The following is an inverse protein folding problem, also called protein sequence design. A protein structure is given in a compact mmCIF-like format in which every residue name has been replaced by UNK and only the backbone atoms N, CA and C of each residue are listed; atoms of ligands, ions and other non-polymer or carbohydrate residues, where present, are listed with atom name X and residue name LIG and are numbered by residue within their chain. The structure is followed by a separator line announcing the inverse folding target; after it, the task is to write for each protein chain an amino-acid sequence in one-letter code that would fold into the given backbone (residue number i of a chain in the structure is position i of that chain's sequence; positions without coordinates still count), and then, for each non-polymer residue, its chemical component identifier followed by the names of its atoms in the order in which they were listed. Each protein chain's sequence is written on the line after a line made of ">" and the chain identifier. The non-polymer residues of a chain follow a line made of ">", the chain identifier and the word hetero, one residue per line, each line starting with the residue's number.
data_IF_363639760093
#
_entry.id   IF_363639760093
#
_cell.length_a   1.000
_cell.length_b   1.000
_cell.length_c   1.000
_cell.angle_alpha   90.00
_cell.angle_beta   90.00
_cell.angle_gamma   90.00
#
_symmetry.space_group_name_H-M   'P 1'
#
loop_
_entity.id
_entity.type
_entity.pdbx_description
1 polymer ?
#
# COMPACT_ATOMS: atom_id res chain seq x y z
N UNK A 1 11.23 -8.15 13.00
CA UNK A 1 11.69 -8.35 11.37
C UNK A 1 12.38 -7.43 11.04
N UNK A 2 13.41 -7.41 9.91
CA UNK A 2 13.74 -6.46 8.95
C UNK A 2 13.90 -7.69 7.94
N UNK A 3 13.83 -6.62 6.36
CA UNK A 3 13.93 -7.63 4.94
C UNK A 3 13.28 -5.92 4.00
N UNK A 4 14.25 -6.11 2.55
CA UNK A 4 14.47 -5.01 1.66
C UNK A 4 14.27 -6.09 0.64
N UNK A 5 13.19 -5.48 -0.30
CA UNK A 5 13.09 -6.16 -1.55
C UNK A 5 13.61 -5.46 -2.63
N UNK A 6 14.37 -6.09 -3.52
CA UNK A 6 14.51 -4.96 -4.76
C UNK A 6 13.90 -5.05 -5.61
N UNK A 7 13.00 -4.35 -6.78
CA UNK A 7 12.44 -4.86 -7.89
C UNK A 7 12.39 -4.04 -8.91
N UNK A 8 13.22 -5.05 -10.08
CA UNK A 8 14.08 -4.59 -11.25
C UNK A 8 12.74 -4.45 -12.44
N UNK A 9 12.17 -3.57 -12.93
CA UNK A 9 11.77 -3.47 -14.00
C UNK A 9 12.64 -3.33 -15.17
N UNK A 10 12.82 -4.59 -15.92
CA UNK A 10 13.41 -4.12 -17.72
C UNK A 10 12.47 -3.38 -18.70
N UNK A 11 12.87 -3.07 -19.89
CA UNK A 11 11.97 -1.96 -20.60
C UNK A 11 10.46 -2.45 -20.80
N UNK A 12 9.50 -2.04 -21.35
CA UNK A 12 8.26 -2.47 -21.52
C UNK A 12 7.86 -3.45 -20.43
N UNK A 13 8.33 -4.07 -19.18
CA UNK A 13 7.72 -5.02 -18.28
C UNK A 13 6.35 -4.45 -17.61
N UNK A 14 5.76 -5.54 -16.91
CA UNK A 14 4.69 -4.83 -16.45
C UNK A 14 4.70 -5.82 -14.97
N UNK A 15 4.92 -4.99 -13.82
CA UNK A 15 4.90 -5.60 -12.41
C UNK A 15 3.26 -5.32 -11.89
N UNK A 16 2.89 -6.62 -11.04
CA UNK A 16 1.83 -5.99 -10.51
C UNK A 16 2.55 -6.71 -9.03
N UNK A 17 2.56 -5.54 -7.55
CA UNK A 17 3.60 -6.07 -6.79
C UNK A 17 2.79 -5.55 -5.63
N UNK A 18 2.29 -6.42 -4.36
CA UNK A 18 1.47 -6.47 -3.34
C UNK A 18 2.17 -6.81 -1.81
N UNK A 19 2.48 -6.36 -0.46
CA UNK A 19 3.08 -6.12 0.39
C UNK A 19 2.17 -5.72 1.41
N UNK A 20 2.23 -7.32 1.97
CA UNK A 20 1.09 -7.42 3.19
C UNK A 20 2.19 -7.24 4.65
N UNK A 21 1.85 -6.20 5.65
CA UNK A 21 2.69 -6.07 6.74
C UNK A 21 1.86 -6.21 7.62
N UNK A 22 1.25 -7.35 8.29
CA UNK A 22 0.39 -8.19 9.53
C UNK A 22 0.86 -8.33 10.88
N UNK A 23 1.90 -8.07 10.98
CA UNK A 23 2.35 -8.65 12.18
C UNK A 23 1.81 -7.48 13.37
N UNK A 24 1.59 -7.90 14.48
CA UNK A 24 1.50 -7.05 15.45
C UNK A 24 1.67 -7.21 16.78
N UNK A 25 0.51 -6.78 17.57
CA UNK A 25 1.36 -6.91 19.04
C UNK A 25 2.88 -6.08 19.10
N UNK A 26 3.71 -6.78 19.98
CA UNK A 26 5.21 -6.48 20.16
C UNK A 26 5.91 -6.63 18.97
N UNK A 27 5.58 -6.64 17.61
CA UNK A 27 6.27 -6.89 16.63
C UNK A 27 6.86 -5.56 16.38
N UNK A 28 8.51 -5.34 15.93
CA UNK A 28 9.38 -4.48 15.39
C UNK A 28 9.42 -4.69 13.72
N UNK A 29 9.01 -3.55 13.12
CA UNK A 29 9.36 -4.14 11.59
C UNK A 29 10.37 -3.04 10.93
N UNK A 30 11.40 -3.16 10.50
CA UNK A 30 12.71 -2.03 9.74
C UNK A 30 12.30 -2.83 8.26
N UNK A 31 11.84 -2.20 7.23
CA UNK A 31 12.29 -2.56 5.84
C UNK A 31 11.68 -1.78 5.10
N UNK A 32 11.49 -2.21 3.69
CA UNK A 32 11.41 -1.52 2.52
C UNK A 32 11.36 -2.16 1.01
N UNK A 33 11.07 -1.34 0.02
CA UNK A 33 11.12 -1.42 -1.24
C UNK A 33 11.50 -0.54 -1.85
N UNK A 34 12.26 -1.22 -2.72
CA UNK A 34 13.71 0.10 -3.67
C UNK A 34 13.36 -0.96 -5.09
N UNK A 35 12.16 0.09 -5.85
CA UNK A 35 11.71 0.13 -7.29
C UNK A 35 12.88 0.60 -8.42
N UNK A 36 13.50 0.05 -9.34
CA UNK A 36 13.87 0.64 -10.34
C UNK A 36 13.00 0.42 -11.91
N UNK A 37 12.88 1.97 -12.62
CA UNK A 37 12.00 1.12 -13.54
C UNK A 37 12.52 2.07 -14.68
N UNK A 38 12.83 0.76 -15.92
CA UNK A 38 13.25 1.08 -17.30
C UNK A 38 12.34 1.31 -18.43
N UNK A 39 12.72 1.80 -19.24
CA UNK A 39 11.40 2.49 -20.44
C UNK A 39 10.20 1.83 -20.79
N UNK A 40 9.22 2.44 -20.35
CA UNK A 40 8.08 2.20 -20.76
C UNK A 40 7.30 1.16 -19.65
N UNK A 41 8.36 0.42 -18.73
CA UNK A 41 8.02 -0.04 -17.55
C UNK A 41 6.67 0.12 -16.66
N UNK A 42 5.64 -0.94 -16.06
CA UNK A 42 4.54 -0.31 -15.38
C UNK A 42 4.62 -0.87 -13.91
N UNK A 43 4.62 -0.43 -13.35
CA UNK A 43 4.82 -0.64 -11.85
C UNK A 43 3.38 -0.50 -10.92
N UNK A 44 2.54 -1.61 -10.37
CA UNK A 44 1.14 -1.37 -9.99
C UNK A 44 1.72 -1.73 -8.56
N UNK A 45 2.29 -0.96 -6.96
CA UNK A 45 2.19 -1.25 -5.88
C UNK A 45 1.35 -0.93 -4.98
N UNK A 46 0.82 -1.91 -4.46
CA UNK A 46 0.05 -1.63 -3.33
C UNK A 46 0.55 -2.63 -1.81
N UNK A 47 0.19 -1.59 -1.28
CA UNK A 47 1.55 -1.59 0.56
C UNK A 47 -0.18 -1.72 1.73
N UNK A 48 -0.31 -2.72 2.60
CA UNK A 48 -1.03 -2.88 3.64
C UNK A 48 -0.94 -2.97 4.83
N UNK A 49 -0.34 -1.78 5.86
CA UNK A 49 0.56 -2.30 7.43
C UNK A 49 -1.09 -2.59 8.06
N UNK A 50 -0.88 -3.30 9.10
CA UNK A 50 -1.23 -3.20 10.45
C UNK A 50 -0.50 -2.63 11.29
N UNK A 51 -1.24 -2.14 12.36
CA UNK A 51 -0.34 -1.48 13.21
C UNK A 51 0.50 -2.59 14.14
N UNK A 52 1.64 -1.83 15.10
CA UNK A 52 2.34 -2.95 15.72
C UNK A 52 3.20 -1.89 16.42
N UNK A 53 3.87 -2.57 17.67
CA UNK A 53 4.98 -1.87 18.57
C UNK A 53 6.00 -0.58 17.72
N UNK A 54 6.40 -1.47 16.46
CA UNK A 54 6.71 -0.44 15.75
C UNK A 54 6.83 -0.77 14.28
N UNK A 55 6.49 -0.04 13.21
CA UNK A 55 6.53 -0.27 12.04
C UNK A 55 7.69 0.75 10.99
N UNK A 56 8.67 0.64 10.51
CA UNK A 56 9.13 1.31 9.36
C UNK A 56 9.39 1.06 7.87
N UNK A 57 9.00 1.81 7.36
CA UNK A 57 8.97 1.39 5.97
C UNK A 57 9.26 2.40 4.90
N UNK A 58 10.47 2.02 4.36
CA UNK A 58 11.02 2.93 3.09
C UNK A 58 10.24 2.17 1.87
N UNK A 59 9.85 3.34 1.37
CA UNK A 59 9.44 2.50 -0.42
C UNK A 59 10.50 3.70 -1.23
N UNK A 60 11.54 3.37 -2.01
CA UNK A 60 12.34 3.76 -3.35
C UNK A 60 11.76 3.68 -4.61
N UNK A 61 11.65 4.73 -5.72
CA UNK A 61 11.25 4.43 -6.78
C UNK A 61 12.25 5.73 -7.10
N UNK A 62 12.83 4.91 -8.35
CA UNK A 62 14.16 5.44 -9.68
C UNK A 62 13.81 5.23 -10.81
N UNK A 63 13.30 6.20 -11.50
CA UNK A 63 13.12 6.35 -12.98
C UNK A 63 14.09 6.40 -13.80
N UNK A 64 14.93 5.21 -14.56
CA UNK A 64 16.02 5.16 -15.11
C UNK A 64 15.66 5.20 -17.17
N UNK A 65 14.28 4.68 -17.71
CA UNK A 65 14.06 5.40 -18.30
C UNK A 65 12.93 5.73 -18.87
N UNK A 66 13.04 6.49 -20.08
CA UNK A 66 11.48 7.21 -20.25
C UNK A 66 10.63 6.48 -20.72
N UNK A 67 9.29 7.03 -20.29
CA UNK A 67 8.00 6.66 -20.28
C UNK A 67 7.63 5.87 -19.24
N UNK A 68 8.10 5.49 -18.23
CA UNK A 68 7.51 4.53 -17.40
C UNK A 68 6.75 5.25 -16.17
N UNK A 69 5.92 4.24 -15.70
CA UNK A 69 4.65 4.34 -14.91
C UNK A 69 4.77 3.56 -13.46
N UNK A 70 4.25 4.36 -12.49
CA UNK A 70 4.17 3.71 -10.85
C UNK A 70 2.90 4.12 -10.52
N UNK A 71 1.86 3.39 -10.18
CA UNK A 71 0.95 3.46 -9.18
C UNK A 71 1.60 2.66 -7.60
N UNK A 72 1.81 3.38 -6.83
CA UNK A 72 2.25 3.34 -5.29
C UNK A 72 0.96 3.85 -4.58
N UNK A 73 0.10 2.45 -3.86
CA UNK A 73 -0.91 2.78 -2.86
C UNK A 73 -0.77 1.73 -2.02
N UNK A 74 -1.35 2.62 -0.84
CA UNK A 74 -0.88 2.18 0.57
C UNK A 74 -2.10 2.28 1.34
N UNK A 75 -2.49 1.11 2.42
CA UNK A 75 -3.70 1.23 3.62
C UNK A 75 -2.54 1.02 4.52
N UNK A 76 -2.80 1.76 6.11
CA UNK A 76 -2.35 1.52 7.22
C UNK A 76 -3.39 1.99 8.19
N UNK A 77 -3.72 0.87 9.18
CA UNK A 77 -4.74 0.83 10.27
C UNK A 77 -3.95 0.58 11.39
N UNK A 78 -4.06 1.96 12.33
CA UNK A 78 -3.26 1.49 13.77
C UNK A 78 -4.29 1.73 14.91
N UNK A 79 -4.19 0.97 15.91
CA UNK A 79 -5.34 1.55 17.07
C UNK A 79 -4.13 0.84 18.70
N UNK A 80 -4.77 1.16 19.40
CA UNK A 80 -4.06 0.88 20.75
C UNK A 80 -2.99 1.84 20.96
N UNK A 81 -1.71 1.50 20.87
CA UNK A 81 -0.60 2.18 21.21
C UNK A 81 0.52 1.60 19.82
N UNK A 82 0.00 1.96 18.91
CA UNK A 82 0.57 1.35 17.93
C UNK A 82 1.62 2.26 16.95
N UNK A 83 2.83 2.10 16.35
CA UNK A 83 3.13 2.51 15.61
C UNK A 83 3.78 2.58 14.18
N UNK A 84 3.17 3.15 13.08
CA UNK A 84 3.77 2.96 11.65
C UNK A 84 3.76 4.07 11.29
N UNK A 85 5.55 4.61 10.49
CA UNK A 85 6.27 4.78 9.67
C UNK A 85 6.51 4.79 8.63
N UNK A 86 5.75 5.78 7.31
CA UNK A 86 5.85 5.28 5.90
C UNK A 86 6.70 6.62 5.31
N UNK A 87 7.96 6.24 4.85
CA UNK A 87 8.63 7.15 4.06
C UNK A 87 8.96 6.61 2.95
N UNK A 88 8.41 7.22 1.52
CA UNK A 88 8.28 7.58 0.49
C UNK A 88 9.53 8.27 -0.12
N UNK A 89 10.21 7.88 -1.12
CA UNK A 89 10.91 8.78 -2.14
C UNK A 89 11.01 8.43 -3.64
N UNK A 90 10.36 9.28 -4.48
CA UNK A 90 10.57 8.80 -5.89
C UNK A 90 11.14 10.15 -6.75
N UNK A 91 12.25 9.29 -7.45
CA UNK A 91 13.27 9.97 -8.09
C UNK A 91 12.89 9.99 -9.89
N UNK A 92 12.34 10.75 -10.21
CA UNK A 92 12.14 11.30 -11.19
C UNK A 92 13.52 11.56 -12.00
N UNK A 93 14.35 11.20 -12.69
CA UNK A 93 15.76 11.39 -13.77
C UNK A 93 15.66 11.40 -14.73
N UNK A 94 14.39 11.03 -15.76
CA UNK A 94 14.64 11.02 -17.14
C UNK A 94 12.72 11.01 -17.41
N UNK A 95 12.56 11.90 -18.53
CA UNK A 95 11.40 12.00 -18.90
C UNK A 95 10.18 11.77 -19.02
N UNK A 96 8.90 12.32 -19.40
CA UNK A 96 7.92 11.21 -19.81
C UNK A 96 7.41 10.37 -18.82
N UNK A 97 7.58 10.39 -17.72
CA UNK A 97 7.61 9.28 -16.44
C UNK A 97 6.77 9.70 -15.86
N UNK A 98 5.44 8.74 -15.00
CA UNK A 98 4.08 9.23 -14.36
C UNK A 98 4.27 8.30 -13.08
N UNK A 99 4.00 9.26 -11.93
CA UNK A 99 3.51 8.65 -10.76
C UNK A 99 2.33 9.10 -10.07
N UNK A 100 1.41 7.94 -9.45
CA UNK A 100 -0.10 8.14 -9.00
C UNK A 100 0.34 7.33 -7.80
N UNK A 101 0.83 8.93 -6.25
CA UNK A 101 1.00 7.80 -5.14
C UNK A 101 -0.34 8.33 -4.07
N UNK A 102 -0.66 7.15 -3.84
CA UNK A 102 -2.10 7.21 -2.63
C UNK A 102 -2.24 6.73 -1.65
N UNK A 103 -2.00 7.03 -0.88
CA UNK A 103 -2.20 6.32 0.82
C UNK A 103 -3.20 6.82 1.63
N UNK A 104 -4.02 6.14 2.21
CA UNK A 104 -4.87 5.95 3.51
C UNK A 104 -4.58 5.69 4.19
N UNK A 105 -4.76 6.33 5.61
CA UNK A 105 -4.43 5.89 7.39
C UNK A 105 -6.00 6.21 8.02
N UNK A 106 -5.86 5.08 8.78
CA UNK A 106 -7.37 4.92 10.08
C UNK A 106 -5.95 5.00 11.67
N UNK A 107 -6.60 5.78 12.28
CA UNK A 107 -5.58 5.91 13.39
C UNK A 107 -6.46 5.92 14.49
N UNK A 108 -6.42 5.24 15.37
CA UNK A 108 -7.20 4.78 16.53
C UNK A 108 -6.67 5.07 17.99
N UNK A 109 -7.52 5.12 18.90
CA UNK A 109 -6.92 5.59 20.49
C UNK A 109 -5.98 6.28 20.63
N UNK A 110 -4.89 5.91 20.69
CA UNK A 110 -3.55 7.05 21.40
C UNK A 110 -2.31 5.78 20.25
N UNK A 111 -2.56 5.31 18.96
CA UNK A 111 -1.69 5.52 18.09
C UNK A 111 -1.23 6.43 17.04
N UNK A 112 0.00 6.11 16.76
CA UNK A 112 0.91 7.04 16.00
C UNK A 112 0.97 6.42 14.48
N UNK A 113 0.80 7.38 14.12
CA UNK A 113 1.34 7.53 12.29
C UNK A 113 2.70 8.33 11.78
N UNK A 114 3.26 8.13 11.16
CA UNK A 114 3.85 9.25 9.99
C UNK A 114 3.87 8.34 9.24
N UNK A 115 3.75 9.51 7.65
CA UNK A 115 4.17 9.82 6.60
C UNK A 115 4.78 10.37 5.95
N UNK A 116 5.54 10.35 5.32
CA UNK A 116 7.06 11.18 5.09
C UNK A 116 6.96 10.77 3.02
N UNK A 117 6.28 11.62 2.17
CA UNK A 117 6.32 11.60 1.09
C UNK A 117 7.27 12.52 -0.01
N UNK A 118 8.21 12.07 -0.64
CA UNK A 118 8.99 13.05 -1.49
C UNK A 118 9.15 12.68 -2.57
N UNK A 119 8.74 13.54 -3.84
CA UNK A 119 8.86 13.39 -5.28
C UNK A 119 10.51 14.91 -5.21
N UNK A 120 11.17 13.93 -6.36
CA UNK A 120 12.68 14.33 -7.08
C UNK A 120 12.11 14.60 -8.39
N UNK A 121 11.73 15.60 -8.88
CA UNK A 121 12.03 15.94 -10.18
C UNK A 121 13.36 16.66 -10.86
N UNK A 122 14.17 15.65 -11.37
CA UNK A 122 15.37 16.08 -11.88
C UNK A 122 15.53 17.18 -13.01
N UNK A 123 16.37 18.27 -13.18
CA UNK A 123 16.39 19.02 -14.34
C UNK A 123 15.89 18.49 -16.11
N UNK A 124 16.72 17.32 -16.01
CA UNK A 124 16.20 16.39 -17.14
C UNK A 124 14.75 15.77 -17.10
N UNK A 125 13.96 15.46 -16.44
CA UNK A 125 12.53 15.04 -16.68
C UNK A 125 11.81 15.74 -16.88
N UNK A 126 11.45 16.53 -18.31
CA UNK A 126 10.61 16.79 -18.44
C UNK A 126 9.54 16.41 -18.82
N UNK A 127 7.96 16.78 -18.87
CA UNK A 127 6.72 16.06 -19.12
C UNK A 127 6.64 15.04 -18.24
N UNK A 128 7.36 15.38 -17.25
CA UNK A 128 6.62 14.48 -15.57
C UNK A 128 5.62 15.04 -15.53
N UNK A 129 4.23 13.63 -15.12
CA UNK A 129 3.16 14.37 -14.31
C UNK A 129 3.25 13.34 -12.81
N UNK A 130 3.54 13.71 -11.99
CA UNK A 130 3.47 13.20 -10.61
C UNK A 130 2.24 13.83 -9.46
N UNK A 131 1.43 12.79 -8.90
CA UNK A 131 0.77 13.02 -7.78
C UNK A 131 0.80 12.35 -6.71
N UNK A 132 0.46 12.71 -5.34
CA UNK A 132 1.00 12.60 -4.20
C UNK A 132 -0.01 12.72 -3.24
N UNK A 133 -1.41 11.50 -2.66
CA UNK A 133 -2.25 11.90 -2.10
C UNK A 133 -1.87 11.28 -0.90
N UNK A 134 -2.10 11.99 0.36
CA UNK A 134 -2.00 11.20 1.83
C UNK A 134 -3.49 11.37 2.77
N UNK A 135 -4.28 10.70 2.73
CA UNK A 135 -5.62 11.22 3.61
C UNK A 135 -5.45 10.58 4.85
N UNK A 136 -5.73 10.73 5.73
CA UNK A 136 -6.03 9.94 7.02
C UNK A 136 -6.96 10.82 8.11
N UNK A 137 -7.47 9.57 8.41
CA UNK A 137 -8.66 9.38 9.34
C UNK A 137 -8.40 9.07 11.02
N UNK A 138 -8.62 9.97 11.51
CA UNK A 138 -8.71 9.71 13.43
C UNK A 138 -9.88 9.55 13.59
N UNK A 139 -9.80 8.17 14.64
CA UNK A 139 -10.91 7.98 14.69
C UNK A 139 -11.34 7.95 16.78
N UNK A 140 -10.10 8.73 16.96
CA UNK A 140 -10.38 8.94 18.55
C UNK A 140 -9.30 10.31 18.45
N UNK A 141 -9.57 11.10 20.04
CA UNK A 141 -8.61 12.09 19.93
C UNK A 141 -7.47 11.98 20.79
N UNK A 142 -6.81 10.93 20.89
CA UNK A 142 -5.34 10.55 21.16
C UNK A 142 -4.55 9.78 20.03
N UNK A 143 -5.78 9.63 19.37
CA UNK A 143 -4.77 9.31 17.65
C UNK A 143 -3.89 10.71 17.24
N UNK A 144 -2.95 10.57 16.53
CA UNK A 144 -1.72 10.96 15.96
C UNK A 144 -0.98 11.02 14.95
N UNK A 145 -1.06 11.85 14.00
CA UNK A 145 -0.55 11.51 12.65
C UNK A 145 0.09 12.88 12.30
N UNK A 146 1.91 12.38 11.60
CA UNK A 146 2.36 13.29 11.37
C UNK A 146 2.60 13.28 9.83
N UNK A 147 1.69 14.00 8.91
CA UNK A 147 1.45 13.91 7.48
C UNK A 147 3.15 15.15 7.07
N UNK A 148 4.06 14.54 6.18
CA UNK A 148 4.73 15.50 5.13
C UNK A 148 5.21 15.37 3.89
N UNK A 149 4.06 15.74 2.83
CA UNK A 149 4.76 15.40 1.66
C UNK A 149 5.77 16.85 1.30
N UNK A 150 6.69 16.54 0.15
CA UNK A 150 7.60 17.42 -0.39
C UNK A 150 7.29 16.86 -1.91
N UNK A 151 7.66 17.97 -2.52
CA UNK A 151 7.99 18.29 -4.27
C UNK A 151 9.35 18.83 -4.39
N UNK A 152 10.13 18.43 -4.48
CA UNK A 152 11.59 19.11 -5.25
C UNK A 152 11.82 19.12 -6.84
N UNK A 153 11.64 20.10 -7.44
CA UNK A 153 11.10 20.29 -8.76
C UNK A 153 12.20 21.48 -9.53
N UNK A 154 12.77 20.86 -10.26
CA UNK A 154 13.94 21.10 -11.07
C UNK A 154 13.90 21.25 -12.35
N UNK A 155 12.52 20.52 -13.14
CA UNK A 155 12.25 20.64 -14.86
C UNK A 155 11.17 21.67 -14.90
N UNK A 156 10.99 22.55 -15.68
CA UNK A 156 9.80 23.76 -16.26
C UNK A 156 8.46 23.00 -16.80
N UNK A 157 8.50 22.19 -17.55
CA UNK A 157 7.25 21.09 -18.35
C UNK A 157 7.21 20.24 -17.65
N UNK A 158 6.19 19.92 -16.20
CA UNK A 158 6.10 19.18 -15.41
C UNK A 158 4.75 19.33 -15.12
N UNK A 159 3.97 18.50 -14.54
CA UNK A 159 2.36 18.67 -13.50
C UNK A 159 2.31 17.91 -12.57
N UNK A 160 2.18 18.49 -11.78
CA UNK A 160 3.08 18.16 -10.04
C UNK A 160 1.88 18.59 -9.09
N UNK A 161 1.03 17.52 -8.34
CA UNK A 161 0.65 17.97 -7.23
C UNK A 161 0.96 16.79 -6.01
N UNK A 162 0.66 17.97 -5.10
CA UNK A 162 0.57 17.18 -3.87
C UNK A 162 -0.87 17.27 -2.80
N UNK A 163 -1.04 16.62 -1.92
CA UNK A 163 -2.38 16.53 -1.01
C UNK A 163 -2.16 15.83 0.30
N UNK A 164 -1.71 16.57 0.92
CA UNK A 164 -2.30 15.60 2.80
C UNK A 164 -3.76 16.29 3.71
N UNK A 165 -4.39 15.19 4.31
CA UNK A 165 -5.78 16.12 5.25
C UNK A 165 -5.85 14.64 5.63
N UNK A 166 -5.58 16.03 7.09
CA UNK A 166 -5.93 14.92 8.59
C UNK A 166 -7.43 15.19 9.04
N UNK A 167 -8.66 14.07 8.72
CA UNK A 167 -9.97 14.24 9.30
C UNK A 167 -10.10 13.71 10.37
N UNK A 168 -11.31 13.76 10.94
CA UNK A 168 -12.06 13.44 11.95
C UNK A 168 -13.65 12.55 11.51
N UNK A 169 -13.92 11.48 11.84
CA UNK A 169 -15.57 11.12 11.66
C UNK A 169 -16.36 12.34 12.06
N UNK A 170 -17.28 12.28 11.04
CA UNK A 170 -17.94 13.48 11.06
C UNK A 170 -19.43 12.88 11.85
N UNK A 171 -19.51 13.87 12.94
CA UNK A 171 -21.06 13.34 14.10
C UNK A 171 -21.87 13.51 12.99
N UNK A 172 -22.23 14.39 12.30
CA UNK A 172 -23.83 14.31 11.45
C UNK A 172 -23.89 12.80 10.84
N UNK A 173 -23.06 12.53 10.03
CA UNK A 173 -22.98 11.14 9.42
C UNK A 173 -22.85 9.88 10.38
N UNK A 174 -22.46 9.74 11.37
CA UNK A 174 -22.62 9.18 12.49
C UNK A 174 -24.23 9.41 13.19
N UNK A 175 -24.57 10.22 13.42
CA UNK A 175 -25.89 10.78 13.97
C UNK A 175 -26.82 10.33 13.04
N UNK A 176 -26.76 10.82 11.47
CA UNK A 176 -27.18 10.04 10.61
C UNK A 176 -27.49 8.31 10.29
N UNK A 177 -26.61 8.23 10.07
CA UNK A 177 -26.58 6.61 10.47
C UNK A 177 -27.57 5.57 11.85
N UNK A 178 -27.47 6.62 13.10
CA UNK A 178 -28.25 6.25 13.75
C UNK A 178 -29.67 6.51 13.84
N UNK A 179 -30.10 7.40 13.23
CA UNK A 179 -31.39 7.60 13.51
C UNK A 179 -32.18 6.29 12.28
N UNK A 180 -31.00 6.22 11.68
CA UNK A 180 -31.43 4.80 11.08
C UNK A 180 -31.24 3.72 11.34
N UNK A 181 -31.36 3.32 13.02
CA UNK A 181 -31.05 2.17 13.56
C UNK A 181 -29.54 1.69 13.84
N UNK A 182 -28.64 1.77 12.88
CA UNK A 182 -27.14 1.57 12.78
C UNK A 182 -26.45 1.98 14.52
N UNK A 183 -26.08 1.20 15.22
CA UNK A 183 -25.31 1.02 15.94
C UNK A 183 -24.00 1.90 15.96
N UNK A 184 -23.95 2.87 17.34
CA UNK A 184 -22.85 3.72 16.97
C UNK A 184 -21.44 3.17 16.28
N UNK A 185 -21.18 1.91 17.00
CA UNK A 185 -19.94 1.24 16.50
C UNK A 185 -19.69 0.77 15.18
N UNK A 186 -21.14 0.51 14.79
CA UNK A 186 -21.27 -0.26 13.50
C UNK A 186 -21.19 0.74 12.30
N UNK A 187 -21.70 1.99 12.78
CA UNK A 187 -21.86 3.37 12.33
C UNK A 187 -20.18 3.67 11.76
N UNK A 188 -19.14 3.94 12.90
CA UNK A 188 -17.85 3.93 13.13
C UNK A 188 -17.25 3.38 11.90
N UNK A 189 -17.18 1.65 11.64
CA UNK A 189 -16.95 0.83 11.39
C UNK A 189 -17.10 1.68 9.50
N UNK A 190 -18.68 1.63 9.43
CA UNK A 190 -19.67 1.76 8.03
C UNK A 190 -18.22 2.86 7.30
N UNK A 191 -18.04 4.07 7.93
CA UNK A 191 -17.68 5.12 7.67
C UNK A 191 -16.32 5.22 7.28
N UNK A 192 -15.37 4.40 8.24
CA UNK A 192 -14.16 4.09 7.84
C UNK A 192 -13.79 2.88 6.68
N UNK A 193 -14.70 1.94 6.32
CA UNK A 193 -14.41 1.66 5.73
C UNK A 193 -14.85 2.22 4.12
N UNK A 194 -15.54 3.37 4.14
CA UNK A 194 -15.88 3.75 3.00
C UNK A 194 -14.73 4.63 2.87
N UNK A 195 -14.37 5.42 3.74
CA UNK A 195 -12.55 6.40 3.47
C UNK A 195 -11.65 5.11 2.97
N UNK A 196 -11.66 4.28 2.67
CA UNK A 196 -10.20 3.57 2.15
C UNK A 196 -10.85 2.55 1.37
N UNK A 197 -12.20 2.60 0.67
CA UNK A 197 -12.78 1.53 0.06
C UNK A 197 -12.51 1.43 -1.70
N UNK A 198 -12.17 3.21 -1.70
CA UNK A 198 -12.12 2.85 -3.19
C UNK A 198 -10.33 2.45 -3.47
N UNK A 199 -9.41 2.45 -2.48
CA UNK A 199 -8.08 1.86 -2.58
C UNK A 199 -8.13 0.54 -2.50
N UNK A 200 -9.40 -0.25 -1.67
CA UNK A 200 -9.66 -1.35 -1.39
C UNK A 200 -10.44 -2.37 -2.55
N UNK A 201 -11.48 -1.44 -3.70
CA UNK A 201 -11.90 -1.90 -4.95
C UNK A 201 -10.58 -1.81 -6.19
N UNK A 202 -10.05 -0.72 -6.18
CA UNK A 202 -8.93 -0.70 -6.98
C UNK A 202 -7.94 -1.65 -7.15
N UNK A 203 -8.27 -2.61 -5.97
CA UNK A 203 -6.78 -3.90 -6.16
C UNK A 203 -7.46 -4.90 -6.80
N UNK A 204 -6.69 -5.28 -8.01
CA UNK A 204 -7.00 -6.00 -9.38
C UNK A 204 -6.64 -7.27 -8.47
N UNK A 205 -6.15 -8.20 -7.12
CA UNK A 205 -5.39 -9.19 -6.95
C UNK A 205 -6.33 -11.03 -6.99
N UNK A 206 -5.63 -11.67 -8.15
CA UNK A 206 -5.98 -12.87 -8.18
C UNK A 206 -5.12 -13.39 -7.15
N UNK A 207 -6.02 -14.11 -6.49
CA UNK A 207 -5.15 -15.00 -5.35
C UNK A 207 -4.08 -16.12 -5.78
N UNK A 208 -3.05 -15.96 -5.03
CA UNK A 208 -2.51 -17.18 -5.05
C UNK A 208 -3.10 -18.69 -5.02
N UNK A 209 -3.10 -19.31 -6.20
CA UNK A 209 -3.47 -20.55 -6.26
C UNK A 209 -3.56 -21.20 -5.27
N UNK A 210 -4.68 -21.84 -4.90
CA UNK A 210 -5.27 -22.24 -3.39
C UNK A 210 -4.11 -22.76 -2.38
N UNK A 211 -3.46 -21.80 -1.74
CA UNK A 211 -4.33 -22.28 -0.32
C UNK A 211 -5.35 -22.05 -0.39
N UNK A 212 -5.89 -23.27 0.73
CA UNK A 212 -7.67 -23.43 1.42
C UNK A 212 -7.98 -22.21 2.42
N UNK A 213 -8.71 -21.21 1.59
CA UNK A 213 -9.58 -20.67 2.94
C UNK A 213 -9.33 -19.34 3.86
N UNK A 214 -8.35 -18.67 3.21
CA UNK A 214 -8.48 -17.91 4.08
C UNK A 214 -8.84 -16.43 3.67
N UNK A 215 -9.54 -16.16 4.49
CA UNK A 215 -10.49 -14.32 4.14
C UNK A 215 -9.18 -13.75 4.59
N UNK A 216 -9.13 -12.26 4.56
CA UNK A 216 -8.30 -11.28 4.86
C UNK A 216 -8.23 -11.54 6.46
N UNK A 217 -6.84 -11.64 7.29
CA UNK A 217 -6.83 -12.31 7.96
C UNK A 217 -7.94 -12.00 9.39
N UNK A 218 -8.60 -11.90 9.98
CA UNK A 218 -9.68 -11.97 11.48
C UNK A 218 -8.93 -10.70 11.88
N UNK A 219 -7.76 -10.75 12.25
CA UNK A 219 -7.10 -9.05 12.67
C UNK A 219 -7.39 -8.30 11.57
N UNK A 220 -7.05 -7.75 10.51
CA UNK A 220 -8.05 -6.88 9.63
C UNK A 220 -9.14 -6.23 10.26
N UNK A 221 -9.69 -7.23 10.00
CA UNK A 221 -10.97 -6.93 10.06
C UNK A 221 -11.30 -5.76 11.61
N UNK A 222 -10.51 -6.76 12.86
CA UNK A 222 -10.88 -5.84 13.88
C UNK A 222 -9.55 -4.44 14.20
N UNK A 223 -8.89 -3.89 13.33
CA UNK A 223 -8.41 -2.82 12.89
C UNK A 223 -9.19 -2.06 12.36
N UNK A 224 -10.00 -2.48 11.38
CA UNK A 224 -11.56 -1.68 11.26
C UNK A 224 -12.60 -1.63 11.80
N UNK A 225 -12.58 -2.47 13.22
CA UNK A 225 -14.00 -2.82 14.13
C UNK A 225 -14.84 -3.58 13.31
N UNK A 226 -14.81 -4.43 12.56
CA UNK A 226 -15.55 -4.97 11.52
C UNK A 226 -16.04 -6.26 12.70
N UNK A 227 -17.04 -6.42 12.80
CA UNK A 227 -17.18 -7.50 14.07
C UNK A 227 -17.10 -8.62 12.75
N UNK A 228 -17.11 -9.96 13.89
CA UNK A 228 -16.37 -11.05 13.35
C UNK A 228 -18.01 -12.00 12.78
N UNK A 229 -18.74 -11.24 12.99
CA UNK A 229 -19.74 -11.92 12.08
C UNK A 229 -20.99 -11.68 10.51
N UNK A 230 -20.18 -10.12 10.61
CA UNK A 230 -20.99 -9.51 9.68
C UNK A 230 -20.46 -10.09 8.03
N UNK A 231 -21.69 -10.51 7.70
CA UNK A 231 -21.63 -11.62 6.37
C UNK A 231 -21.47 -10.88 4.91
N UNK A 232 -22.01 -9.37 5.22
CA UNK A 232 -21.78 -8.58 4.42
C UNK A 232 -20.44 -7.56 4.06
N UNK A 233 -19.50 -7.53 5.18
CA UNK A 233 -17.99 -7.07 5.04
C UNK A 233 -17.15 -8.33 4.47
N UNK A 234 -17.64 -9.82 4.35
CA UNK A 234 -16.85 -11.06 4.45
C UNK A 234 -17.38 -11.34 2.55
N UNK A 235 -18.67 -10.47 2.32
CA UNK A 235 -19.07 -11.09 1.31
C UNK A 235 -18.48 -10.20 0.03
N UNK A 236 -18.01 -9.01 0.52
CA UNK A 236 -17.38 -7.59 -0.31
C UNK A 236 -15.47 -7.97 -0.06
N UNK A 237 -15.03 -8.22 0.88
CA UNK A 237 -13.43 -8.87 1.39
C UNK A 237 -13.87 -10.47 0.23
N UNK A 238 -14.88 -11.10 0.63
CA UNK A 238 -14.76 -12.19 0.21
C UNK A 238 -14.65 -12.37 -1.60
N UNK A 239 -14.99 -10.90 -1.93
CA UNK A 239 -15.20 -10.77 -3.48
C UNK A 239 -13.63 -10.44 -3.91
N UNK A 240 -13.32 -9.97 -3.20
CA UNK A 240 -11.64 -9.63 -3.28
C UNK A 240 -11.24 -10.95 -3.52
N UNK A 241 -11.11 -12.09 -2.72
CA UNK A 241 -10.91 -13.34 -2.63
C UNK A 241 -11.37 -14.07 -3.74
N UNK A 242 -12.41 -13.98 -4.52
CA UNK A 242 -12.99 -14.73 -5.13
C UNK A 242 -13.00 -14.03 -7.09
N UNK A 243 -12.65 -13.12 -6.90
CA UNK A 243 -11.88 -12.51 -8.27
C UNK A 243 -10.94 -12.98 -9.45
N UNK A 244 -10.54 -14.25 -8.53
CA UNK A 244 -9.04 -14.90 -8.54
C UNK A 244 -8.64 -16.21 -9.08
N UNK A 245 -9.53 -16.42 -10.64
CA UNK A 245 -9.29 -17.44 -11.07
C UNK A 245 -9.14 -17.42 -12.54
N UNK A 246 -7.55 -16.50 -13.06
CA UNK A 246 -7.14 -16.75 -14.20
C UNK A 246 -5.88 -16.00 -13.84
N UNK A 247 -4.73 -16.85 -13.78
CA UNK A 247 -3.46 -15.62 -13.63
C UNK A 247 -2.34 -16.34 -13.10
N UNK A 248 -1.01 -16.35 -13.44
CA UNK A 248 0.35 -17.22 -12.51
C UNK A 248 0.67 -16.00 -11.85
N UNK A 249 0.63 -16.51 -10.59
CA UNK A 249 1.27 -15.68 -9.24
C UNK A 249 2.70 -16.22 -9.02
N UNK A 250 3.96 -15.61 -8.85
CA UNK A 250 5.36 -16.51 -8.28
C UNK A 250 5.28 -15.75 -6.49
N UNK A 251 5.33 -16.60 -5.97
CA UNK A 251 5.43 -16.54 -4.09
C UNK A 251 7.06 -16.02 -4.38
N UNK A 252 7.59 -15.11 -3.60
CA UNK A 252 8.63 -14.63 -2.77
C UNK A 252 8.57 -15.09 -1.18
N UNK A 253 9.13 -16.22 -1.39
CA UNK A 253 9.25 -16.19 0.59
C UNK A 253 9.43 -15.83 1.62
N UNK A 254 9.22 -14.56 2.05
CA UNK A 254 9.37 -14.16 3.10
C UNK A 254 8.68 -13.12 3.37
N UNK A 255 7.51 -13.10 4.50
CA UNK A 255 7.14 -11.40 4.65
C UNK A 255 6.05 -11.41 4.18
N UNK A 256 5.18 -11.87 3.19
CA UNK A 256 4.16 -11.40 2.68
C UNK A 256 3.82 -10.48 1.96
N UNK A 257 4.70 -10.98 0.53
CA UNK A 257 5.09 -10.05 -0.61
C UNK A 257 4.48 -10.90 -2.01
N UNK A 258 3.66 -10.40 -2.75
CA UNK A 258 3.06 -10.94 -3.59
C UNK A 258 3.48 -10.25 -5.20
N UNK A 259 3.68 -10.79 -6.44
CA UNK A 259 4.39 -10.54 -7.69
C UNK A 259 3.49 -11.42 -8.65
N UNK A 260 3.19 -10.27 -9.67
CA UNK A 260 2.51 -10.55 -10.79
C UNK A 260 2.87 -10.42 -11.54
N UNK A 261 3.46 -10.96 -13.01
CA UNK A 261 3.78 -10.47 -14.12
C UNK A 261 2.87 -10.43 -15.02
N UNK A 262 2.73 -9.45 -16.33
CA UNK A 262 2.12 -9.89 -16.83
C UNK A 262 2.75 -10.90 -18.45
N UNK A 263 2.17 -11.17 -19.41
CA UNK A 263 2.31 -12.20 -20.21
C UNK A 263 2.79 -11.43 -21.60
N UNK A 264 4.20 -11.77 -21.25
CA UNK A 264 5.15 -11.37 -22.98
C UNK A 264 5.32 -12.80 -23.23
N UNK A 265 5.59 -13.03 -24.43
CA UNK A 265 5.50 -14.28 -24.87
C UNK A 265 6.65 -15.18 -24.72
N UNK A 266 6.56 -16.70 -24.43
CA UNK A 266 7.49 -17.66 -24.27
C UNK A 266 8.95 -16.83 -24.64
N UNK A 267 9.99 -16.52 -23.55
CA UNK A 267 11.47 -17.30 -23.40
C UNK A 267 12.01 -16.42 -22.93
N UNK A 268 12.98 -17.58 -21.89
CA UNK A 268 14.03 -17.18 -20.98
C UNK A 268 13.32 -16.80 -19.58
N UNK A 269 13.53 -17.37 -18.98
CA UNK A 269 13.19 -16.78 -17.31
C UNK A 269 14.05 -18.52 -16.56
N UNK A 270 14.98 -17.84 -16.88
CA UNK A 270 16.08 -18.96 -16.32
C UNK A 270 15.73 -19.39 -14.33
N UNK A 271 15.51 -20.47 -14.10
CA UNK A 271 15.33 -20.85 -12.81
C UNK A 271 16.49 -20.56 -11.90
N UNK A 272 16.20 -19.81 -10.76
CA UNK A 272 16.36 -19.20 -9.62
C UNK A 272 16.47 -20.20 -9.20
N UNK A 273 17.65 -20.74 -8.60
CA UNK A 273 17.52 -22.09 -7.49
C UNK A 273 17.88 -21.22 -6.63
N UNK A 274 16.96 -22.25 -5.13
CA UNK A 274 17.14 -21.29 -4.15
C UNK A 274 18.71 -21.32 -3.05
N UNK A 275 19.06 -20.05 -3.06
CA UNK A 275 20.86 -20.14 -1.93
C UNK A 275 20.78 -21.46 -0.77
N UNK A 276 20.81 -22.21 -0.81
CA UNK A 276 21.46 -22.93 0.27
C UNK A 276 22.60 -22.13 1.11
N UNK A 277 21.99 -21.61 1.96
CA UNK A 277 23.29 -21.30 3.31
C UNK A 277 23.99 -22.22 3.86
N UNK A 278 25.35 -23.03 3.65
CA UNK A 278 25.93 -23.86 4.56
C UNK A 278 25.75 -23.59 6.18
N UNK A 279 25.49 -24.18 6.64
CA UNK A 279 25.53 -24.54 7.94
C UNK A 279 27.00 -25.72 7.71
N UNK A 280 28.05 -24.82 8.67
CA UNK A 280 28.95 -25.51 9.28
C UNK A 280 29.22 -25.12 10.72
N UNK A 281 29.07 -26.11 11.66
CA UNK A 281 29.84 -26.76 12.91
C UNK A 281 30.28 -25.04 13.76
#
# INVERSE_FOLDING_TARGET
>A
TNGITELLLGPGSRLQHCRLQLEQGGAMHIGGVHARLDRDSLLDSFHLALGSELKRIDLAVEYTGPGAHCDLNGIYLLRGSEHVDYHSTIEHAVPHCTTDEVFRGIIGDEARAVFNGRIHIHPDAQKTRAELSNKNLLTSAGAEINTKPELEIYADDVQCAHGATVAQLDEGMLHYLRTRGVGRDEAEVMLSYGFINELVEALELEPPGEAPGHPLPLDARRHVGVPAEDELADQRLGRLARRQRRGRVTFAASGGEYLKTGPRGADGIGDVEPNRSHRRR
#
